data_IF_132669536551
#
_entry.id   IF_132669536551
#
_cell.length_a   1.000
_cell.length_b   1.000
_cell.length_c   1.000
_cell.angle_alpha   90.00
_cell.angle_beta   90.00
_cell.angle_gamma   90.00
#
_symmetry.space_group_name_H-M   'P 1'
#
loop_
_entity.id
_entity.type
_entity.pdbx_description
1 polymer ?
#
# COMPACT_ATOMS: atom_id res chain seq x y z
N UNK A 1 0.36 31.10 28.17
CA UNK A 1 0.72 31.69 29.02
C UNK A 1 0.34 30.30 30.07
N UNK A 2 -1.06 30.12 30.13
CA UNK A 2 -1.68 29.37 30.91
C UNK A 2 -1.28 27.58 31.14
N UNK A 3 -1.60 27.18 28.99
CA UNK A 3 -0.40 25.94 28.30
C UNK A 3 1.06 26.15 28.49
N UNK A 4 2.17 26.77 28.61
CA UNK A 4 3.34 26.60 29.06
C UNK A 4 3.39 26.60 30.64
N UNK A 5 2.48 27.23 31.53
CA UNK A 5 2.91 26.52 32.87
C UNK A 5 2.27 25.33 33.15
N UNK A 6 1.04 24.85 32.82
CA UNK A 6 0.88 23.25 32.53
C UNK A 6 1.44 22.44 32.01
N UNK A 7 2.52 22.74 30.64
CA UNK A 7 3.74 21.91 30.26
C UNK A 7 4.67 21.77 31.10
N UNK A 8 4.94 22.91 31.86
CA UNK A 8 6.33 22.92 32.63
C UNK A 8 6.26 21.92 33.96
N UNK A 9 4.92 22.43 34.52
CA UNK A 9 4.88 21.96 35.81
C UNK A 9 4.08 20.77 36.18
N UNK A 10 3.28 20.13 34.97
CA UNK A 10 2.75 18.71 34.95
C UNK A 10 4.17 17.69 34.75
N UNK A 11 4.93 18.29 33.86
CA UNK A 11 6.12 17.15 33.75
C UNK A 11 7.13 16.83 35.26
N UNK A 12 6.84 17.77 35.38
CA UNK A 12 7.66 17.53 37.42
C UNK A 12 6.99 17.12 38.10
N UNK A 13 6.06 16.65 37.83
CA UNK A 13 4.74 15.95 38.94
C UNK A 13 4.50 14.72 38.59
N UNK A 14 4.81 13.78 39.43
CA UNK A 14 4.39 12.10 39.50
C UNK A 14 3.42 11.57 40.12
N UNK A 15 2.39 12.60 40.87
CA UNK A 15 1.32 12.21 41.42
C UNK A 15 0.13 12.40 40.51
N UNK A 16 0.08 13.06 39.78
CA UNK A 16 -0.82 13.36 38.20
C UNK A 16 -1.81 11.75 38.14
N UNK A 17 -2.99 11.89 38.46
CA UNK A 17 -3.81 10.37 37.53
C UNK A 17 -3.39 10.75 36.23
N UNK A 18 -3.79 9.29 35.36
CA UNK A 18 -3.57 9.06 33.94
C UNK A 18 -4.73 9.81 33.52
N UNK A 19 -5.82 10.46 34.27
CA UNK A 19 -6.79 11.32 33.61
C UNK A 19 -6.04 12.10 33.13
N UNK A 20 -5.78 13.04 34.06
CA UNK A 20 -5.45 14.29 34.29
C UNK A 20 -4.34 14.43 33.26
N UNK A 21 -3.09 13.89 33.22
CA UNK A 21 -1.99 13.49 32.22
C UNK A 21 -2.96 13.43 30.58
N UNK A 22 -3.91 12.64 30.37
CA UNK A 22 -4.51 12.61 29.29
C UNK A 22 -5.08 13.60 28.54
N UNK A 23 -5.91 14.30 29.77
CA UNK A 23 -6.13 15.77 29.25
C UNK A 23 -5.69 16.45 29.01
N UNK A 24 -4.74 16.47 29.45
CA UNK A 24 -3.65 17.87 29.50
C UNK A 24 -2.72 17.41 28.02
N UNK A 25 -2.63 15.98 27.79
CA UNK A 25 -2.41 15.87 26.28
C UNK A 25 -3.16 16.40 25.18
N UNK A 26 -4.43 16.71 25.41
CA UNK A 26 -5.81 16.67 24.64
C UNK A 26 -6.16 18.08 24.38
N UNK A 27 -5.84 18.52 25.67
CA UNK A 27 -5.80 20.26 25.68
C UNK A 27 -4.47 20.66 24.70
N UNK A 28 -3.95 20.46 25.09
CA UNK A 28 -1.85 21.09 24.41
C UNK A 28 -2.39 20.93 23.12
N UNK A 29 -2.84 19.86 22.81
CA UNK A 29 -2.74 19.52 21.35
C UNK A 29 -3.88 20.17 20.59
N UNK A 30 -4.88 20.73 21.35
CA UNK A 30 -5.92 21.98 20.54
C UNK A 30 -5.62 23.32 20.11
N UNK A 31 -4.65 23.50 21.35
CA UNK A 31 -3.69 25.08 21.34
C UNK A 31 -2.95 24.94 20.11
N UNK A 32 -1.93 24.01 20.38
CA UNK A 32 -0.52 24.33 19.50
C UNK A 32 0.58 23.63 19.55
N UNK A 33 0.15 22.52 18.52
CA UNK A 33 1.24 21.13 18.74
C UNK A 33 2.64 21.26 18.60
N UNK A 34 2.95 21.83 18.10
CA UNK A 34 4.25 22.54 17.47
C UNK A 34 5.26 23.19 19.38
N UNK A 35 4.65 23.94 19.33
CA UNK A 35 4.87 24.39 20.87
C UNK A 35 5.08 23.70 22.29
N UNK A 36 3.96 22.56 21.87
CA UNK A 36 4.17 21.58 23.16
C UNK A 36 5.01 20.34 22.67
N UNK A 37 5.47 19.95 22.12
CA UNK A 37 6.13 18.83 21.17
C UNK A 37 6.99 18.25 22.58
N UNK A 38 7.53 19.24 23.28
CA UNK A 38 8.33 18.61 24.39
C UNK A 38 7.91 17.94 25.80
N UNK A 39 6.61 18.45 26.05
CA UNK A 39 5.71 17.71 26.47
C UNK A 39 5.14 16.04 26.13
N UNK A 40 4.54 16.30 24.80
CA UNK A 40 4.04 15.12 24.40
C UNK A 40 5.16 14.08 24.14
N UNK A 41 6.34 14.61 23.98
CA UNK A 41 8.01 13.52 24.01
C UNK A 41 7.82 13.13 25.34
N UNK A 42 7.69 13.42 26.14
CA UNK A 42 8.16 13.27 28.04
C UNK A 42 6.98 11.97 27.95
N UNK A 43 5.82 12.37 27.79
CA UNK A 43 4.59 11.40 28.12
C UNK A 43 4.71 9.46 26.92
N UNK A 44 5.73 9.84 25.83
CA UNK A 44 5.93 8.72 25.13
C UNK A 44 6.77 7.27 25.99
N UNK A 45 7.27 7.98 27.31
CA UNK A 45 7.65 6.94 28.30
C UNK A 45 6.98 6.54 29.43
N UNK A 46 5.14 6.60 29.11
CA UNK A 46 4.35 6.27 30.14
C UNK A 46 4.17 5.15 30.18
N UNK A 47 3.96 5.04 32.24
CA UNK A 47 3.99 3.14 32.13
C UNK A 47 2.53 2.93 31.68
N UNK A 48 1.65 4.26 31.60
CA UNK A 48 0.49 3.14 31.19
C UNK A 48 -0.02 3.59 29.14
N UNK A 49 0.18 2.68 28.73
CA UNK A 49 0.02 2.48 27.17
C UNK A 49 -1.11 3.34 26.64
N UNK A 50 -2.37 3.65 27.03
CA UNK A 50 -3.67 4.76 26.89
C UNK A 50 -2.84 5.90 26.75
N UNK A 51 -2.09 6.52 27.33
CA UNK A 51 -1.34 7.25 27.46
C UNK A 51 0.05 7.85 26.62
N UNK A 52 0.54 6.81 26.19
CA UNK A 52 1.80 6.54 25.33
C UNK A 52 1.10 6.36 24.00
N UNK A 53 0.40 5.68 24.19
CA UNK A 53 -0.63 5.85 22.58
C UNK A 53 -1.10 7.24 22.43
N UNK A 54 -2.11 8.22 23.37
CA UNK A 54 -2.12 9.55 23.13
C UNK A 54 -1.17 10.68 23.06
N UNK A 55 0.31 10.05 23.22
CA UNK A 55 1.03 11.10 23.41
C UNK A 55 1.69 11.10 22.24
N UNK A 56 1.56 9.76 21.35
CA UNK A 56 2.13 9.36 20.21
C UNK A 56 1.27 10.01 19.07
N UNK A 57 0.26 10.11 19.07
CA UNK A 57 -0.71 11.01 17.96
C UNK A 57 -0.91 12.15 18.54
N UNK A 58 -0.72 12.90 19.68
CA UNK A 58 -0.22 14.18 19.87
C UNK A 58 1.06 14.72 19.16
N UNK A 59 2.56 13.79 19.66
CA UNK A 59 3.33 14.25 19.09
C UNK A 59 3.65 14.31 17.52
N UNK A 60 2.59 13.36 16.77
CA UNK A 60 2.43 13.56 15.29
C UNK A 60 1.81 14.70 14.65
N UNK A 61 0.76 15.49 15.60
CA UNK A 61 0.63 16.70 15.21
C UNK A 61 1.73 17.75 14.67
N UNK A 62 2.72 17.84 15.78
CA UNK A 62 3.86 18.36 15.55
C UNK A 62 4.54 18.03 14.39
N UNK A 63 4.37 18.21 13.27
CA UNK A 63 4.98 18.00 11.79
C UNK A 63 6.61 18.16 12.14
N UNK A 64 6.89 16.98 12.31
CA UNK A 64 8.56 17.10 12.48
C UNK A 64 9.30 15.70 11.74
N UNK A 65 10.74 16.20 11.22
CA UNK A 65 10.91 14.88 9.95
C UNK A 65 11.72 14.09 11.05
N UNK A 66 11.76 13.87 12.24
CA UNK A 66 12.58 13.33 13.22
C UNK A 66 11.60 11.91 13.47
N UNK A 67 10.20 11.99 13.36
CA UNK A 67 8.98 10.97 13.69
C UNK A 67 9.23 9.55 13.72
N UNK A 68 9.72 9.21 12.57
CA UNK A 68 10.43 7.68 12.33
C UNK A 68 11.23 6.81 13.24
N UNK A 69 12.23 8.07 13.97
CA UNK A 69 13.51 7.67 14.85
C UNK A 69 12.68 8.25 16.33
N UNK A 70 11.61 8.93 16.64
CA UNK A 70 11.03 9.48 17.74
C UNK A 70 9.92 7.73 18.29
N UNK A 71 9.37 7.42 17.15
CA UNK A 71 8.12 6.10 17.26
C UNK A 71 9.22 5.12 17.07
N UNK A 72 10.38 4.76 16.61
CA UNK A 72 11.30 3.18 16.46
C UNK A 72 10.55 2.40 17.99
N UNK A 73 10.88 3.17 18.90
CA UNK A 73 10.40 2.05 19.92
C UNK A 73 9.21 1.74 20.32
N UNK A 74 7.98 2.59 19.82
CA UNK A 74 6.92 2.74 19.71
C UNK A 74 6.11 1.31 18.79
N UNK A 75 6.66 1.69 18.10
CA UNK A 75 6.37 0.32 16.47
C UNK A 75 6.71 -0.70 17.09
N UNK A 76 7.68 -1.40 18.25
CA UNK A 76 7.63 -2.74 18.73
C UNK A 76 7.41 -2.19 20.26
N UNK A 77 5.97 -1.51 20.77
CA UNK A 77 5.72 -1.39 22.07
C UNK A 77 4.62 -2.82 21.70
N UNK A 78 5.07 -3.78 22.94
CA UNK A 78 3.94 -4.79 24.09
C UNK A 78 2.42 -4.72 23.93
N UNK A 79 1.96 -3.12 23.53
CA UNK A 79 0.73 -2.71 23.77
C UNK A 79 0.51 -2.36 22.32
N UNK A 80 -0.38 -3.06 22.10
CA UNK A 80 -0.89 -2.96 20.31
C UNK A 80 -1.68 -1.64 20.26
N UNK A 81 -2.58 -1.28 20.90
CA UNK A 81 -3.06 0.20 20.75
C UNK A 81 -2.07 1.21 20.74
N UNK A 82 -0.47 0.91 21.34
CA UNK A 82 0.60 1.91 21.21
C UNK A 82 1.07 1.97 19.87
N UNK A 83 1.58 0.80 19.69
CA UNK A 83 2.14 0.31 17.87
C UNK A 83 1.23 0.51 16.81
N UNK A 84 0.03 0.30 16.74
CA UNK A 84 -1.41 1.11 15.29
C UNK A 84 -1.00 2.79 15.59
N UNK A 85 -0.90 3.71 16.90
CA UNK A 85 -0.72 4.89 16.87
C UNK A 85 0.45 5.38 16.65
N UNK A 86 1.88 4.59 16.43
CA UNK A 86 2.75 5.21 16.18
C UNK A 86 2.53 4.70 14.55
N UNK A 87 2.29 3.75 14.08
CA UNK A 87 2.38 3.46 12.40
C UNK A 87 1.05 4.30 11.74
N UNK A 88 0.17 4.79 12.50
CA UNK A 88 -1.08 5.35 11.62
C UNK A 88 -0.58 6.96 12.23
N UNK A 89 0.27 7.39 12.62
CA UNK A 89 0.64 8.56 12.93
C UNK A 89 1.82 8.44 11.98
N UNK A 90 2.50 7.61 11.42
CA UNK A 90 3.82 7.90 10.84
C UNK A 90 3.36 7.96 8.92
N UNK A 91 2.09 7.57 8.67
CA UNK A 91 1.34 7.97 7.37
C UNK A 91 1.08 9.26 7.08
N UNK A 92 1.10 10.43 8.43
CA UNK A 92 1.16 11.69 8.15
C UNK A 92 2.41 12.44 7.58
N UNK A 93 3.15 11.92 8.45
CA UNK A 93 4.84 13.01 8.46
C UNK A 93 5.21 13.19 7.10
N UNK A 94 6.16 14.24 6.94
CA UNK A 94 6.15 14.61 5.69
C UNK A 94 7.12 13.27 4.59
N UNK A 95 6.61 13.41 3.27
CA UNK A 95 6.93 12.53 2.25
C UNK A 95 8.29 12.32 2.49
N UNK A 96 9.48 13.22 2.85
CA UNK A 96 10.62 13.00 2.72
C UNK A 96 11.40 12.27 3.86
N UNK A 97 10.45 12.17 4.91
CA UNK A 97 11.04 11.56 6.39
C UNK A 97 10.68 10.04 5.83
N UNK A 98 12.05 9.70 6.38
CA UNK A 98 11.82 8.28 5.80
C UNK A 98 13.23 7.60 7.18
N UNK A 99 13.00 6.42 7.65
CA UNK A 99 13.73 5.60 8.48
C UNK A 99 15.06 5.30 7.59
N UNK A 100 15.80 5.41 8.17
CA UNK A 100 17.50 5.59 7.47
C UNK A 100 17.49 3.95 6.86
N UNK A 101 17.64 3.21 7.92
CA UNK A 101 17.22 1.84 7.07
C UNK A 101 16.02 0.76 5.95
N UNK A 102 15.68 2.12 5.67
CA UNK A 102 14.61 1.23 5.03
C UNK A 102 13.30 1.24 5.26
N UNK A 103 12.33 1.29 5.02
CA UNK A 103 10.95 1.34 5.76
C UNK A 103 10.32 0.14 5.70
N UNK A 104 10.84 -1.23 4.82
CA UNK A 104 10.76 -2.41 5.24
C UNK A 104 11.52 -3.15 6.71
N UNK A 105 12.41 -2.85 6.60
CA UNK A 105 13.45 -2.97 7.85
C UNK A 105 12.93 -2.39 8.83
N UNK A 106 12.61 -1.15 9.24
CA UNK A 106 11.54 -0.29 10.22
C UNK A 106 10.08 -1.15 10.45
N UNK A 107 9.75 -2.03 9.50
CA UNK A 107 8.52 -2.78 9.85
C UNK A 107 8.68 -4.01 9.64
N UNK A 108 9.56 -4.46 9.92
CA UNK A 108 9.78 -6.03 9.95
C UNK A 108 8.61 -6.93 10.89
N UNK A 109 8.88 -6.09 12.41
CA UNK A 109 8.11 -6.70 13.66
C UNK A 109 6.50 -6.64 13.12
N UNK A 110 5.89 -4.99 13.14
CA UNK A 110 4.56 -5.22 13.12
C UNK A 110 4.04 -5.98 11.73
N UNK A 111 5.00 -6.08 10.61
CA UNK A 111 4.43 -7.29 9.20
C UNK A 111 4.58 -8.46 9.58
N UNK A 112 4.93 -9.18 10.92
CA UNK A 112 4.94 -10.04 11.63
C UNK A 112 4.02 -10.89 12.29
N UNK A 113 3.30 -9.30 12.78
CA UNK A 113 2.23 -9.13 14.03
C UNK A 113 1.24 -10.42 13.88
N UNK A 114 0.68 -11.60 15.09
CA UNK A 114 -0.14 -12.05 14.67
C UNK A 114 -1.53 -11.62 14.84
N UNK A 115 -1.37 -9.86 15.50
CA UNK A 115 -2.72 -9.13 15.72
C UNK A 115 -2.94 -8.21 14.32
N UNK A 116 -4.43 -8.78 13.59
CA UNK A 116 -4.66 -8.17 12.73
C UNK A 116 -4.45 -6.65 12.25
N UNK A 117 -4.90 -6.22 13.33
CA UNK A 117 -5.00 -4.44 13.59
C UNK A 117 -3.63 -3.91 13.02
N UNK A 118 -2.66 -4.13 13.92
CA UNK A 118 -1.42 -4.21 13.88
C UNK A 118 -0.49 -4.43 12.59
N UNK A 119 -0.86 -5.61 11.83
CA UNK A 119 -0.17 -5.76 10.87
C UNK A 119 -0.89 -5.23 9.77
N UNK A 120 -2.65 -4.96 9.75
CA UNK A 120 -3.16 -3.97 8.68
C UNK A 120 -2.51 -2.72 8.75
N UNK A 121 -2.28 -1.64 10.09
CA UNK A 121 -1.59 -0.10 9.93
C UNK A 121 0.11 -0.33 9.16
N UNK A 122 0.68 -1.46 9.30
CA UNK A 122 1.84 -1.76 8.87
C UNK A 122 1.99 -2.01 7.38
N UNK A 123 0.94 -2.66 7.04
CA UNK A 123 0.84 -2.91 5.35
C UNK A 123 0.39 -1.59 4.59
N UNK A 124 -0.68 -0.65 5.60
CA UNK A 124 -1.14 0.60 5.22
C UNK A 124 0.06 1.67 4.60
N UNK A 125 0.74 1.65 5.89
CA UNK A 125 2.07 2.09 6.21
C UNK A 125 3.07 2.12 4.84
N UNK A 126 3.40 0.85 4.84
CA UNK A 126 4.03 0.45 3.34
C UNK A 126 3.31 0.65 2.27
N UNK A 127 2.09 0.64 2.02
CA UNK A 127 1.93 1.25 0.64
C UNK A 127 1.68 2.62 0.94
N UNK A 128 1.99 3.53 2.05
CA UNK A 128 1.54 4.91 1.93
C UNK A 128 3.08 5.70 1.25
N UNK A 129 4.16 4.88 2.09
CA UNK A 129 5.41 5.78 2.16
C UNK A 129 6.76 4.52 1.34
N UNK A 130 6.10 3.57 1.42
CA UNK A 130 7.49 3.03 0.76
C UNK A 130 7.37 3.72 -0.75
N UNK A 131 8.70 2.73 -1.49
CA UNK A 131 8.86 3.17 -3.16
C UNK A 131 9.39 1.98 -3.82
N UNK A 132 9.10 2.73 -5.09
CA UNK A 132 9.13 1.57 -6.05
C UNK A 132 10.10 0.43 -5.60
N UNK A 133 11.12 1.07 -5.32
CA UNK A 133 12.35 -0.35 -5.22
C UNK A 133 12.13 -0.84 -4.42
N UNK A 134 11.69 -1.13 -3.35
CA UNK A 134 11.06 -1.76 -2.22
C UNK A 134 9.99 -2.95 -2.83
N UNK A 135 9.41 -2.81 -3.70
CA UNK A 135 7.79 -3.65 -4.25
C UNK A 135 8.67 -4.99 -4.37
N UNK A 136 9.43 -5.29 -5.02
CA UNK A 136 9.47 -7.00 -4.71
C UNK A 136 10.02 -7.21 -3.46
N UNK A 137 10.80 -7.31 -2.81
CA UNK A 137 10.77 -7.83 -0.97
C UNK A 137 9.58 -7.60 -0.56
N UNK A 138 8.68 -6.01 -0.65
CA UNK A 138 7.41 -6.43 -0.06
C UNK A 138 6.59 -7.30 -0.12
N UNK A 139 6.39 -7.44 -2.14
CA UNK A 139 5.51 -8.49 -2.48
C UNK A 139 6.06 -9.95 -1.95
N UNK A 140 7.22 -9.87 -1.84
CA UNK A 140 7.87 -11.59 -1.42
C UNK A 140 7.35 -11.94 -0.21
N UNK A 141 7.43 -10.85 1.08
CA UNK A 141 6.55 -10.51 2.41
C UNK A 141 5.73 -10.46 2.58
N UNK A 142 4.48 -10.10 1.70
CA UNK A 142 2.77 -10.11 1.37
C UNK A 142 2.46 -11.08 0.69
N UNK A 143 3.03 -11.82 0.27
CA UNK A 143 2.66 -12.88 -0.94
C UNK A 143 1.87 -14.23 -0.15
N UNK A 144 2.25 -14.51 0.98
CA UNK A 144 1.31 -15.38 1.92
C UNK A 144 0.37 -14.81 2.41
N UNK A 145 -0.05 -13.37 2.75
CA UNK A 145 -1.22 -12.57 3.04
C UNK A 145 -2.09 -12.93 1.45
N UNK A 146 -1.66 -12.42 0.72
CA UNK A 146 -2.17 -12.67 -0.59
C UNK A 146 -2.70 -13.89 -1.00
N UNK A 147 -2.19 -14.71 -0.75
CA UNK A 147 -3.03 -16.09 -1.01
C UNK A 147 -4.09 -16.71 0.35
N UNK A 148 -4.61 -15.97 1.18
CA UNK A 148 -5.18 -15.72 2.46
C UNK A 148 -6.64 -16.34 1.76
N UNK A 149 -7.61 -16.81 2.56
CA UNK A 149 -9.02 -16.85 2.04
C UNK A 149 -9.58 -15.72 2.81
N UNK A 150 -9.49 -15.24 4.11
CA UNK A 150 -9.68 -13.57 4.56
C UNK A 150 -9.93 -12.69 3.58
N UNK A 151 -10.95 -11.92 3.02
CA UNK A 151 -10.63 -10.92 2.04
C UNK A 151 -10.10 -9.48 2.41
N UNK A 152 -10.88 -9.31 3.81
CA UNK A 152 -9.83 -8.14 4.16
C UNK A 152 -8.26 -8.01 4.02
N UNK A 153 -7.52 -8.97 4.86
CA UNK A 153 -6.44 -8.79 4.95
C UNK A 153 -5.75 -9.23 3.56
N UNK A 154 -6.52 -9.80 2.38
CA UNK A 154 -5.77 -9.96 1.19
C UNK A 154 -6.08 -8.63 0.55
N UNK A 155 -7.32 -7.58 0.75
CA UNK A 155 -7.31 -6.72 -0.08
C UNK A 155 -6.54 -5.75 0.56
N UNK A 156 -6.11 -5.87 1.68
CA UNK A 156 -4.84 -4.26 2.54
C UNK A 156 -3.71 -4.83 1.62
N UNK A 157 -3.46 -5.83 1.72
CA UNK A 157 -1.65 -6.47 1.05
C UNK A 157 -2.03 -5.77 -0.04
N UNK A 158 -2.58 -6.22 -1.07
CA UNK A 158 -3.14 -5.61 -2.50
C UNK A 158 -2.99 -4.47 -2.66
N UNK A 159 -3.87 -3.93 -1.99
CA UNK A 159 -4.36 -2.27 -2.21
C UNK A 159 -2.35 -1.69 -1.96
N UNK A 160 -2.20 -1.38 -0.36
CA UNK A 160 -0.55 -1.40 -0.77
C UNK A 160 0.85 -1.77 -1.38
N UNK A 161 0.25 -3.08 -1.76
CA UNK A 161 1.17 -3.25 -3.45
C UNK A 161 1.01 -2.63 -4.28
N UNK A 162 -0.16 -2.26 -4.83
CA UNK A 162 -0.66 -1.53 -6.20
C UNK A 162 -0.26 -0.61 -5.85
N UNK A 163 -0.35 0.22 -4.36
CA UNK A 163 0.19 1.67 -4.71
C UNK A 163 1.68 2.08 -4.56
N UNK A 164 2.70 1.12 -4.22
CA UNK A 164 3.63 0.72 -4.13
C UNK A 164 4.91 0.47 -5.43
N UNK A 165 3.75 -0.30 -6.05
CA UNK A 165 4.73 -0.78 -7.46
C UNK A 165 3.81 0.05 -8.75
N UNK A 166 2.65 0.53 -8.58
CA UNK A 166 1.61 1.17 -9.54
C UNK A 166 1.20 -0.10 -10.45
N UNK A 167 0.96 0.37 -11.67
CA UNK A 167 -0.46 -0.30 -12.47
C UNK A 167 0.60 -1.40 -13.35
N UNK A 168 1.92 -1.00 -13.46
CA UNK A 168 2.56 -1.75 -14.07
C UNK A 168 3.37 -3.59 -12.93
N UNK A 169 2.79 -3.38 -12.07
CA UNK A 169 2.61 -4.17 -11.02
C UNK A 169 1.62 -4.84 -10.92
N UNK A 170 0.50 -4.99 -11.30
CA UNK A 170 -0.74 -5.45 -11.31
C UNK A 170 -0.80 -6.90 -11.63
N UNK A 171 -0.25 -7.31 -12.45
CA UNK A 171 0.14 -8.98 -13.19
C UNK A 171 1.06 -9.83 -12.05
N UNK A 172 2.05 -8.79 -11.30
CA UNK A 172 2.97 -9.73 -10.47
C UNK A 172 2.11 -9.49 -9.11
N UNK A 173 1.20 -8.51 -8.50
CA UNK A 173 0.30 -8.87 -7.47
C UNK A 173 -0.74 -10.16 -7.39
N UNK A 174 -1.55 -9.97 -9.24
CA UNK A 174 -2.94 -10.85 -9.14
C UNK A 174 -2.10 -12.45 -9.67
N UNK A 175 -0.81 -12.79 -10.41
CA UNK A 175 -0.30 -13.93 -9.90
C UNK A 175 0.35 -14.54 -8.67
N UNK A 176 0.61 -13.81 -7.76
CA UNK A 176 0.68 -13.63 -5.99
C UNK A 176 -0.22 -14.49 -5.64
N UNK A 177 -1.52 -13.83 -6.01
CA UNK A 177 -2.94 -14.10 -5.47
C UNK A 177 -3.39 -15.33 -5.92
N UNK A 178 -2.59 -15.90 -6.92
CA UNK A 178 -3.18 -16.89 -8.00
C UNK A 178 -4.19 -16.73 -9.11
N UNK A 179 -4.25 -15.56 -9.38
CA UNK A 179 -5.06 -15.41 -10.98
C UNK A 179 -3.83 -15.12 -12.01
N UNK A 180 -4.23 -15.65 -13.64
CA UNK A 180 -3.50 -14.99 -14.14
C UNK A 180 -3.02 -13.99 -14.18
N UNK A 181 -1.72 -13.31 -14.06
CA UNK A 181 -1.21 -12.23 -14.08
C UNK A 181 -0.49 -11.10 -15.38
N UNK A 182 -0.20 -11.78 -15.96
CA UNK A 182 0.04 -11.72 -17.43
C UNK A 182 -0.72 -12.61 -18.82
N UNK A 183 -0.70 -11.81 -20.01
CA UNK A 183 -1.17 -12.63 -21.02
C UNK A 183 -0.72 -11.60 -22.32
N UNK A 184 -0.65 -12.51 -23.34
CA UNK A 184 -0.66 -11.78 -24.67
C UNK A 184 -1.43 -11.76 -25.17
N UNK A 185 -2.33 -10.94 -26.59
CA UNK A 185 -3.36 -10.96 -27.02
C UNK A 185 -2.77 -10.70 -28.15
N UNK A 186 -3.56 -11.70 -29.00
CA UNK A 186 -3.24 -11.08 -30.63
C UNK A 186 -4.09 -11.27 -31.99
N UNK A 187 -4.57 -10.24 -32.40
CA UNK A 187 -5.25 -9.88 -33.09
C UNK A 187 -5.51 -8.71 -33.41
N UNK A 188 -7.09 -8.21 -33.99
CA UNK A 188 -7.87 -8.63 -34.74
C UNK A 188 -7.71 -9.87 -36.02
N UNK A 189 -8.33 -10.78 -35.45
CA UNK A 189 -9.01 -11.48 -36.56
C UNK A 189 -9.87 -11.90 -37.55
N UNK A 190 -9.96 -11.94 -38.78
CA UNK A 190 -11.25 -12.06 -39.71
C UNK A 190 -12.16 -13.10 -38.92
N UNK A 191 -13.11 -12.36 -38.28
CA UNK A 191 -14.43 -13.11 -37.98
C UNK A 191 -15.47 -12.40 -38.94
N UNK A 192 -15.88 -13.27 -40.27
CA UNK A 192 -16.85 -13.39 -41.40
C UNK A 192 -18.23 -13.79 -40.42
N UNK A 193 -18.97 -13.43 -41.06
CA UNK A 193 -20.47 -14.07 -40.12
C UNK A 193 -20.81 -14.92 -40.78
N UNK A 194 -19.99 -16.02 -41.47
CA UNK A 194 -20.28 -17.43 -41.99
C UNK A 194 -19.00 -18.23 -40.78
N UNK A 195 -18.40 -17.61 -39.75
CA UNK A 195 -17.60 -18.24 -38.64
C UNK A 195 -16.39 -18.79 -39.47
N UNK A 196 -15.95 -18.21 -40.51
CA UNK A 196 -14.60 -19.02 -41.20
C UNK A 196 -13.25 -18.55 -40.61
N UNK A 197 -13.52 -17.43 -39.59
CA UNK A 197 -12.24 -17.40 -38.59
C UNK A 197 -11.78 -18.20 -37.82
N UNK A 198 -12.77 -19.17 -37.20
CA UNK A 198 -12.51 -20.16 -36.53
C UNK A 198 -12.18 -21.42 -37.55
N UNK A 199 -12.11 -21.05 -38.91
CA UNK A 199 -11.47 -22.59 -39.64
C UNK A 199 -10.21 -22.40 -40.25
N UNK A 200 -9.96 -20.76 -39.80
CA UNK A 200 -8.37 -20.24 -40.54
C UNK A 200 -7.71 -20.45 -39.36
N UNK A 201 -6.64 -21.57 -39.40
CA UNK A 201 -5.24 -21.29 -38.60
C UNK A 201 -4.21 -20.51 -38.57
N UNK A 202 -4.69 -19.58 -37.89
CA UNK A 202 -3.30 -18.15 -38.27
C UNK A 202 -2.18 -18.71 -37.46
N UNK A 203 -0.93 -18.52 -37.91
CA UNK A 203 0.44 -18.32 -37.60
C UNK A 203 0.78 -18.31 -35.81
N UNK A 204 0.10 -17.66 -35.17
CA UNK A 204 0.40 -17.32 -33.93
C UNK A 204 -0.66 -18.92 -33.22
N UNK A 205 -1.20 -19.76 -33.58
CA UNK A 205 -1.63 -20.90 -33.39
C UNK A 205 -0.93 -22.21 -33.70
N UNK A 206 0.26 -21.62 -34.66
CA UNK A 206 1.20 -22.87 -35.17
C UNK A 206 2.31 -22.28 -34.66
N UNK A 207 2.94 -21.27 -34.08
CA UNK A 207 4.30 -21.07 -33.66
C UNK A 207 4.13 -19.55 -32.58
N UNK A 208 4.07 -19.75 -31.41
CA UNK A 208 3.46 -19.21 -30.50
C UNK A 208 5.02 -17.86 -29.80
N UNK A 209 5.65 -17.99 -30.93
CA UNK A 209 7.25 -17.43 -31.16
C UNK A 209 7.09 -16.44 -32.25
N UNK A 210 5.96 -16.43 -32.82
CA UNK A 210 5.94 -16.02 -34.14
C UNK A 210 5.78 -14.08 -34.09
N UNK A 211 6.84 -13.46 -33.84
CA UNK A 211 6.72 -12.00 -33.63
C UNK A 211 6.05 -11.27 -34.64
N UNK A 212 5.98 -11.17 -35.65
CA UNK A 212 5.34 -10.79 -36.40
C UNK A 212 4.38 -11.59 -37.58
N UNK A 213 3.81 -11.38 -38.33
CA UNK A 213 2.58 -11.76 -39.28
C UNK A 213 2.13 -11.08 -39.75
N UNK A 214 1.49 -11.27 -40.89
CA UNK A 214 0.13 -10.77 -41.70
C UNK A 214 -1.04 -11.56 -41.54
N UNK A 215 -2.12 -10.72 -41.35
CA UNK A 215 -3.63 -11.22 -41.12
C UNK A 215 -4.20 -10.74 -41.91
N UNK A 216 -4.79 -10.82 -43.17
CA UNK A 216 -6.28 -10.30 -43.27
C UNK A 216 -7.30 -9.81 -42.65
N UNK A 217 -7.72 -8.61 -42.02
CA UNK A 217 -8.62 -8.41 -41.44
C UNK A 217 -10.00 -7.74 -42.35
N UNK A 218 -11.19 -7.59 -42.16
CA UNK A 218 -12.04 -7.15 -42.43
C UNK A 218 -12.81 -5.87 -41.58
N UNK A 219 -12.80 -4.50 -42.52
CA UNK A 219 -12.91 -3.29 -42.05
C UNK A 219 -14.82 -2.61 -42.27
N UNK A 220 -15.42 -4.08 -41.86
CA UNK A 220 -16.91 -3.37 -41.24
C UNK A 220 -17.30 -2.73 -40.50
N UNK A 221 -16.89 -2.81 -39.74
CA UNK A 221 -17.38 -1.94 -38.26
C UNK A 221 -16.72 -0.39 -38.28
N UNK A 222 -16.45 0.02 -39.00
CA UNK A 222 -15.56 1.42 -39.00
C UNK A 222 -16.30 2.03 -40.49
N UNK A 223 -17.02 1.24 -41.37
CA UNK A 223 -17.68 2.30 -42.27
C UNK A 223 -16.96 1.84 -43.46
N UNK A 224 -16.07 1.60 -43.64
CA UNK A 224 -14.84 1.38 -44.54
C UNK A 224 -15.48 -0.13 -45.76
N UNK A 225 -15.22 -0.25 -47.04
CA UNK A 225 -15.44 -1.51 -47.56
C UNK A 225 -14.12 -2.24 -48.33
N UNK A 226 -13.83 -3.42 -47.82
CA UNK A 226 -12.31 -4.27 -47.81
C UNK A 226 -12.04 -4.91 -47.16
N UNK A 227 -11.31 -5.99 -47.72
CA UNK A 227 -10.44 -6.33 -46.65
C UNK A 227 -8.91 -5.44 -46.96
N UNK A 228 -8.51 -5.50 -45.29
CA UNK A 228 -7.18 -5.01 -45.57
C UNK A 228 -5.58 -5.74 -44.79
N UNK A 229 -5.26 -6.20 -44.83
CA UNK A 229 -3.89 -6.93 -44.55
C UNK A 229 -3.40 -6.05 -43.68
N UNK A 230 -3.19 -6.62 -42.06
CA UNK A 230 -2.95 -5.75 -41.12
C UNK A 230 -1.33 -6.87 -40.87
N UNK A 231 -0.37 -5.70 -40.45
CA UNK A 231 0.86 -6.75 -39.66
C UNK A 231 0.53 -6.61 -38.55
N UNK A 232 0.53 -8.19 -37.43
CA UNK A 232 -0.02 -8.32 -36.13
C UNK A 232 1.25 -8.99 -35.25
N UNK A 233 1.29 -8.56 -34.33
CA UNK A 233 2.14 -8.84 -33.13
C UNK A 233 1.62 -9.22 -32.00
N UNK A 234 2.06 -10.08 -30.91
CA UNK A 234 1.50 -10.38 -29.38
C UNK A 234 1.83 -8.98 -28.69
N UNK A 235 0.38 -8.14 -28.55
CA UNK A 235 0.61 -7.23 -27.62
C UNK A 235 0.29 -8.13 -25.77
N UNK A 236 1.26 -7.25 -25.62
CA UNK A 236 0.78 -7.70 -23.95
C UNK A 236 -0.18 -6.71 -23.38
N UNK A 237 -0.78 -7.60 -22.59
CA UNK A 237 -2.05 -7.38 -21.78
C UNK A 237 -1.99 -7.58 -20.52
N UNK A 238 -2.13 -6.44 -19.93
CA UNK A 238 -2.16 -6.74 -18.15
C UNK A 238 -3.58 -6.50 -17.71
N UNK A 239 -4.00 -6.99 -16.12
CA UNK A 239 -4.55 -6.89 -15.57
C UNK A 239 -5.08 -5.71 -15.16
N UNK A 240 -6.48 -4.98 -15.27
CA UNK A 240 -6.63 -3.78 -15.10
C UNK A 240 -6.58 -3.35 -13.46
N UNK A 241 -6.89 -4.43 -12.53
CA UNK A 241 -6.34 -4.63 -11.30
C UNK A 241 -6.11 -5.08 -10.65
N UNK A 242 -5.29 -5.41 -9.63
CA UNK A 242 -4.65 -6.32 -8.62
C UNK A 242 -5.81 -7.86 -8.58
N UNK A 243 -7.07 -7.37 -8.93
CA UNK A 243 -8.14 -8.64 -8.96
C UNK A 243 -7.84 -10.00 -9.43
N UNK A 244 -7.07 -9.39 -11.24
CA UNK A 244 -7.42 -10.16 -11.51
C UNK A 244 -8.67 -10.20 -12.36
N UNK A 245 -8.68 -9.07 -12.36
CA UNK A 245 -10.20 -8.77 -13.47
C UNK A 245 -10.01 -8.57 -15.17
N UNK A 246 -10.28 -9.90 -16.08
CA UNK A 246 -10.14 -9.95 -17.38
C UNK A 246 -10.86 -9.10 -18.20
N UNK A 247 -11.34 -8.14 -18.75
CA UNK A 247 -11.37 -6.88 -19.26
C UNK A 247 -11.19 -6.90 -21.01
N UNK A 248 -11.38 -8.05 -21.78
CA UNK A 248 -11.54 -7.97 -23.10
C UNK A 248 -12.24 -7.37 -23.79
N UNK A 249 -11.78 -5.79 -24.33
CA UNK A 249 -12.97 -5.12 -24.98
C UNK A 249 -13.09 -6.23 -26.39
N UNK A 250 -14.01 -6.49 -26.94
CA UNK A 250 -14.50 -6.86 -27.99
C UNK A 250 -15.12 -6.38 -28.72
#
# INVERSE_FOLDING_TARGET
QLGDLLAASWVLREDLSQSAVRSGLIALSKIEPIRYKSFFTHYLKSEDPETRALAIRCRSLSSVADLFEVFRVHVRDEDSRVVQAALQSLQRVPYQSRPLEGLLKYLTQPLMSGNKEVLHSAIQLLGHRGVPEEFEPALQILKPLLALEDSETREVASDALSRLGGHEKFGEIAAAQGYVGNWKIVGPFLNDRSNKGFETVYKPEEDLNAGKYEAEYRWDFGGGNGNRTLELTWADAVPQDATGAIHVAA
#
